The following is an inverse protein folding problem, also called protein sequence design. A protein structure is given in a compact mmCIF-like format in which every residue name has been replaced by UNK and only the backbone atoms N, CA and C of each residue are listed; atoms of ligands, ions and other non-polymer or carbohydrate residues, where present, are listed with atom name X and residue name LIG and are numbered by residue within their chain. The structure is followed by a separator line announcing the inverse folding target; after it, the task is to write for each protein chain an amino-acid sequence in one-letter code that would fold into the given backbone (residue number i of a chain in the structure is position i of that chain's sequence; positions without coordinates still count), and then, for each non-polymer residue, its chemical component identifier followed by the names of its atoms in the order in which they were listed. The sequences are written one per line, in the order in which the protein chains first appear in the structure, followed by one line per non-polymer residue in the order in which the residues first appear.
data_IF_023418635797
#
_entry.id   IF_023418635797
#
_cell.length_a   1.000
_cell.length_b   1.000
_cell.length_c   1.000
_cell.angle_alpha   90.00
_cell.angle_beta   90.00
_cell.angle_gamma   90.00
#
_symmetry.space_group_name_H-M   'P 1'
#
loop_
_entity.id
_entity.type
_entity.pdbx_description
1 polymer ?
#
# COMPACT_ATOMS: atom_id res chain seq x y z
N UNK A 1 5.42 14.06 25.75
CA UNK A 1 5.06 13.35 24.41
C UNK A 1 6.89 12.85 23.61
N UNK A 2 7.82 13.66 23.72
CA UNK A 2 8.92 13.84 23.26
C UNK A 2 9.72 12.75 23.80
N UNK A 3 9.38 11.96 25.43
CA UNK A 3 9.90 11.58 25.51
C UNK A 3 9.87 10.07 25.34
N UNK A 4 8.70 9.56 25.08
CA UNK A 4 8.01 8.68 24.53
C UNK A 4 8.25 7.86 23.37
N UNK A 5 8.30 9.13 22.45
CA UNK A 5 8.99 8.83 21.26
C UNK A 5 10.24 8.67 21.31
N UNK A 6 11.51 9.36 22.42
CA UNK A 6 12.40 8.58 21.92
C UNK A 6 12.76 7.25 22.60
N UNK A 7 11.58 6.70 23.34
CA UNK A 7 11.48 5.39 23.88
C UNK A 7 11.05 4.73 22.64
N UNK A 8 10.69 4.75 21.82
CA UNK A 8 9.83 3.84 20.82
C UNK A 8 10.68 3.72 19.83
N UNK A 9 11.82 4.53 19.52
CA UNK A 9 12.78 4.92 18.46
C UNK A 9 13.96 4.18 19.01
N UNK A 10 14.65 4.25 20.86
CA UNK A 10 15.30 3.33 21.33
C UNK A 10 14.68 1.81 21.52
N UNK A 11 13.26 1.59 21.30
CA UNK A 11 12.88 -0.08 21.55
C UNK A 11 13.03 -0.52 20.00
N UNK A 12 12.76 0.20 18.76
CA UNK A 12 13.27 -0.43 17.42
C UNK A 12 14.16 -0.32 17.29
N UNK A 13 15.67 0.31 17.64
CA UNK A 13 16.66 0.23 17.71
C UNK A 13 17.06 -1.00 18.29
N UNK A 14 17.13 -1.34 19.32
CA UNK A 14 17.11 -2.61 20.60
C UNK A 14 17.06 -4.35 19.75
N UNK A 15 15.93 -3.98 18.63
CA UNK A 15 15.73 -5.22 17.47
C UNK A 15 16.89 -5.30 16.52
N UNK A 16 17.91 -4.55 16.22
CA UNK A 16 18.67 -4.50 14.77
C UNK A 16 19.78 -5.27 15.31
N UNK A 17 19.78 -7.14 15.73
CA UNK A 17 21.21 -7.50 15.83
C UNK A 17 21.33 -7.48 13.89
N UNK A 18 22.50 -6.81 14.01
CA UNK A 18 23.74 -6.49 12.86
C UNK A 18 24.23 -8.21 12.40
N UNK A 19 22.83 -8.94 11.97
CA UNK A 19 23.09 -10.01 10.81
C UNK A 19 22.92 -9.76 9.87
N UNK A 20 23.90 -9.76 8.89
CA UNK A 20 23.52 -9.96 6.85
C UNK A 20 22.09 -9.82 6.72
N UNK A 21 21.56 -8.39 6.65
CA UNK A 21 19.63 -8.14 6.58
C UNK A 21 19.68 -8.31 4.90
N UNK A 22 19.13 -9.39 4.76
CA UNK A 22 18.54 -10.02 3.21
C UNK A 22 17.45 -8.50 3.02
N UNK A 23 17.52 -7.57 2.09
CA UNK A 23 16.96 -6.67 1.69
C UNK A 23 16.34 -7.62 0.49
N UNK A 24 14.78 -7.07 0.49
CA UNK A 24 14.63 -7.29 -1.40
C UNK A 24 14.02 -5.99 -1.92
N UNK A 25 13.67 -6.19 -2.79
CA UNK A 25 12.61 -4.74 -4.21
C UNK A 25 12.00 -5.37 -4.43
N UNK A 26 10.71 -4.92 -4.29
CA UNK A 26 9.44 -5.60 -4.86
C UNK A 26 8.62 -3.75 -5.96
N UNK A 27 7.96 -4.75 -6.65
CA UNK A 27 6.89 -4.20 -7.88
C UNK A 27 6.11 -4.80 -8.03
N UNK A 28 4.75 -4.35 -7.49
CA UNK A 28 3.75 -4.77 -7.48
C UNK A 28 2.98 -4.38 -8.48
N UNK A 29 3.18 -5.35 -9.44
CA UNK A 29 2.18 -5.62 -11.12
C UNK A 29 1.04 -5.11 -11.12
N UNK A 30 0.22 -5.33 -9.98
CA UNK A 30 -1.30 -4.67 -10.63
C UNK A 30 -1.23 -3.24 -10.05
N UNK A 31 0.17 -2.51 -9.62
CA UNK A 31 -0.35 -1.23 -9.85
C UNK A 31 0.48 -0.68 -10.82
N UNK A 32 1.10 -1.01 -11.33
CA UNK A 32 2.08 -1.01 -12.58
C UNK A 32 1.23 -0.84 -13.74
N UNK A 33 -0.26 -1.81 -13.54
CA UNK A 33 -1.20 -2.27 -14.90
C UNK A 33 -2.06 -0.61 -14.77
N UNK A 34 -2.12 -0.23 -13.64
CA UNK A 34 -2.40 1.26 -13.34
C UNK A 34 -1.83 2.75 -13.47
N UNK A 35 -0.76 2.38 -14.27
CA UNK A 35 0.18 3.30 -13.95
C UNK A 35 0.66 4.24 -12.73
N UNK A 36 0.43 3.24 -11.92
CA UNK A 36 0.71 3.81 -10.33
C UNK A 36 2.18 3.32 -10.54
N UNK A 37 3.12 4.21 -10.18
CA UNK A 37 4.65 3.86 -9.85
C UNK A 37 4.83 3.25 -8.17
N UNK A 38 5.15 2.21 -8.10
CA UNK A 38 5.57 0.97 -6.89
C UNK A 38 6.31 0.55 -6.41
N UNK A 39 6.90 1.03 -5.32
CA UNK A 39 8.16 0.18 -4.89
C UNK A 39 8.18 -0.14 -3.30
N UNK A 40 8.20 -1.53 -3.29
CA UNK A 40 8.62 -1.73 -1.89
C UNK A 40 9.84 -2.45 -1.65
N UNK A 41 10.54 -2.18 0.09
CA UNK A 41 11.40 -2.28 0.78
C UNK A 41 11.20 -3.74 1.67
N UNK A 42 11.68 -4.77 1.49
CA UNK A 42 11.63 -5.70 2.48
C UNK A 42 12.25 -6.10 2.79
N UNK A 43 12.34 -6.35 4.69
CA UNK A 43 13.57 -6.33 5.06
C UNK A 43 13.91 -8.10 6.24
N UNK A 44 15.05 -8.29 5.89
CA UNK A 44 14.75 -10.01 6.61
C UNK A 44 14.86 -9.53 8.27
N UNK A 45 14.01 -9.55 9.18
CA UNK A 45 14.41 -9.51 10.74
C UNK A 45 15.18 -10.60 10.92
N UNK A 46 14.13 -11.77 10.90
CA UNK A 46 14.54 -13.22 12.10
C UNK A 46 14.64 -14.18 10.41
N UNK A 47 15.13 -15.09 11.43
CA UNK A 47 14.68 -16.82 10.49
C UNK A 47 13.48 -16.62 9.74
N UNK A 48 12.26 -16.48 10.89
CA UNK A 48 10.85 -16.32 9.65
C UNK A 48 9.86 -15.34 9.64
N UNK A 49 11.14 -13.52 10.34
CA UNK A 49 10.34 -12.82 10.11
C UNK A 49 10.46 -11.99 8.90
N UNK A 50 9.93 -10.64 8.68
CA UNK A 50 10.35 -9.87 7.79
C UNK A 50 9.49 -8.63 7.45
N UNK A 51 10.01 -7.22 7.70
CA UNK A 51 9.03 -6.07 7.06
C UNK A 51 9.43 -5.86 5.95
N UNK A 52 8.25 -5.64 5.75
CA UNK A 52 7.99 -4.95 3.74
C UNK A 52 7.04 -3.69 3.93
N UNK A 53 7.78 -2.46 3.77
CA UNK A 53 7.48 -1.45 3.36
C UNK A 53 7.42 -0.67 1.57
N UNK A 54 5.97 -1.09 1.57
CA UNK A 54 5.76 -0.48 0.08
C UNK A 54 5.23 0.66 0.04
N UNK A 55 5.91 1.97 -0.93
CA UNK A 55 5.34 2.76 -1.34
C UNK A 55 4.55 2.82 -2.71
N UNK A 56 3.34 3.59 -2.50
CA UNK A 56 2.76 3.91 -4.05
C UNK A 56 2.74 5.02 -4.51
N UNK A 57 3.11 5.55 -5.65
CA UNK A 57 3.02 7.23 -6.18
C UNK A 57 2.16 7.13 -7.65
N UNK A 58 1.37 7.78 -7.60
CA UNK A 58 0.46 8.68 -8.69
C UNK A 58 0.54 10.03 -9.14
N UNK A 59 1.62 10.55 -9.92
CA UNK A 59 1.09 11.81 -10.15
C UNK A 59 0.72 12.84 -11.39
N UNK A 60 -0.07 11.52 -12.00
CA UNK A 60 -0.95 11.62 -13.25
C UNK A 60 -2.36 12.74 -12.84
N UNK A 61 -2.14 13.79 -13.73
CA UNK A 61 -3.40 14.54 -14.10
C UNK A 61 -3.49 14.65 -15.56
N UNK A 62 -4.06 13.85 -16.03
CA UNK A 62 -4.03 14.02 -17.66
C UNK A 62 -4.84 15.22 -17.91
N UNK A 63 -5.04 15.85 -19.19
CA UNK A 63 -5.29 16.90 -19.84
C UNK A 63 -6.68 17.00 -20.03
N UNK A 64 -7.49 15.77 -20.24
CA UNK A 64 -8.69 15.31 -19.78
C UNK A 64 -9.42 15.86 -19.07
N UNK A 65 -9.21 16.22 -18.00
CA UNK A 65 -9.57 16.64 -16.70
C UNK A 65 -9.64 15.45 -15.57
N UNK A 66 -9.22 13.77 -15.93
CA UNK A 66 -9.26 13.51 -15.02
C UNK A 66 -7.86 13.52 -14.02
N UNK A 67 -8.04 13.17 -12.82
CA UNK A 67 -7.50 12.79 -11.89
C UNK A 67 -6.89 11.87 -11.03
N UNK A 68 -5.75 11.35 -11.07
CA UNK A 68 -5.24 10.03 -10.31
C UNK A 68 -3.96 10.33 -9.99
N UNK A 69 -4.31 11.04 -9.04
CA UNK A 69 -3.27 11.71 -7.83
C UNK A 69 -3.71 11.15 -6.38
N UNK A 70 -2.72 10.54 -5.97
CA UNK A 70 -2.21 9.61 -4.81
C UNK A 70 -0.99 9.20 -4.36
N UNK A 71 -0.96 8.98 -3.15
CA UNK A 71 0.53 8.22 -2.52
C UNK A 71 -0.33 7.46 -1.32
N UNK A 72 0.48 6.23 -1.32
CA UNK A 72 0.24 5.67 -0.09
C UNK A 72 1.55 4.74 0.30
N UNK A 73 1.23 4.36 1.86
CA UNK A 73 2.51 3.13 1.85
C UNK A 73 1.52 2.40 2.90
N UNK A 74 2.18 0.84 2.90
CA UNK A 74 1.10 -0.18 3.72
C UNK A 74 2.59 -1.09 4.24
N UNK A 75 3.00 -0.28 5.32
CA UNK A 75 3.87 -1.37 6.15
C UNK A 75 3.33 -2.42 6.64
N UNK A 76 4.21 -3.81 6.55
CA UNK A 76 3.66 -5.24 6.98
C UNK A 76 4.38 -5.69 7.72
N UNK A 77 4.34 -6.37 9.11
CA UNK A 77 5.16 -7.55 9.59
C UNK A 77 4.33 -8.49 9.23
N UNK A 78 5.55 -9.54 8.41
CA UNK A 78 5.19 -11.18 8.10
C UNK A 78 5.93 -11.93 8.52
N UNK A 79 5.00 -13.24 8.95
CA UNK A 79 5.79 -14.51 9.22
C UNK A 79 5.58 -15.65 8.40
N UNK A 80 6.79 -16.03 7.98
CA UNK A 80 7.12 -16.99 7.54
C UNK A 80 6.74 -18.54 7.54
N UNK A 81 5.89 -19.49 7.35
CA UNK A 81 5.99 -20.59 7.54
C UNK A 81 7.34 -21.76 7.48
N UNK A 82 7.65 -21.24 6.93
CA UNK A 82 9.14 -21.64 6.15
C UNK A 82 10.61 -21.27 6.46
N UNK A 83 10.88 -20.35 5.66
CA UNK A 83 11.83 -19.53 5.92
C UNK A 83 11.52 -17.87 5.11
N UNK A 84 12.15 -16.90 6.11
CA UNK A 84 12.01 -15.73 4.95
C UNK A 84 12.00 -16.04 3.73
N UNK A 85 11.24 -14.67 2.77
CA UNK A 85 11.36 -15.02 1.35
C UNK A 85 11.02 -16.28 0.54
N UNK A 86 10.25 -17.32 1.26
CA UNK A 86 9.73 -18.81 0.85
C UNK A 86 8.44 -18.86 0.97
N UNK A 87 8.27 -19.62 0.14
CA UNK A 87 6.33 -20.15 0.57
C UNK A 87 5.57 -18.98 1.19
N UNK A 88 4.16 -19.86 2.13
CA UNK A 88 3.30 -19.20 2.53
C UNK A 88 4.06 -18.14 3.52
N UNK A 89 3.25 -16.98 3.94
CA UNK A 89 3.45 -16.15 4.97
C UNK A 89 2.09 -15.42 5.47
N UNK A 90 1.68 -15.28 6.48
CA UNK A 90 0.73 -14.53 6.96
C UNK A 90 1.38 -13.00 7.62
N UNK A 91 0.32 -11.80 7.63
CA UNK A 91 0.85 -10.40 7.78
C UNK A 91 0.29 -9.71 8.52
N UNK A 92 0.28 -8.59 9.08
CA UNK A 92 -0.55 -7.74 9.85
C UNK A 92 0.19 -6.20 9.30
N UNK A 93 -0.94 -5.45 9.08
CA UNK A 93 -0.36 -4.62 8.01
C UNK A 93 -0.92 -2.84 8.40
N UNK A 94 -0.43 -2.20 8.66
CA UNK A 94 -0.74 -0.35 8.50
C UNK A 94 -0.96 -0.28 7.13
N UNK A 95 -1.95 0.63 6.85
CA UNK A 95 -1.83 1.19 5.48
C UNK A 95 -2.35 3.03 5.69
N UNK A 96 -2.05 3.76 4.70
CA UNK A 96 -2.14 5.43 5.11
C UNK A 96 -2.33 5.63 3.31
N UNK A 97 -2.92 6.34 3.09
CA UNK A 97 -3.20 6.91 1.43
C UNK A 97 -3.42 8.23 1.60
N UNK A 98 -3.25 9.14 0.80
CA UNK A 98 -3.83 10.80 0.06
C UNK A 98 -4.21 9.94 -1.43
N UNK A 99 -5.25 10.40 -1.53
CA UNK A 99 -5.84 10.67 -2.74
C UNK A 99 -6.53 11.71 -3.38
N UNK A 100 -6.57 11.93 -4.50
CA UNK A 100 -7.16 12.97 -5.15
C UNK A 100 -7.76 12.24 -6.84
N UNK A 101 -8.94 12.40 -6.55
CA UNK A 101 -9.50 11.19 -7.22
C UNK A 101 -10.78 11.83 -8.46
N UNK A 102 -10.99 11.40 -9.22
CA UNK A 102 -12.36 12.21 -9.85
C UNK A 102 -12.14 12.40 -11.87
N UNK A 103 -12.99 12.40 -12.41
CA UNK A 103 -13.27 12.17 -13.85
C UNK A 103 -12.56 11.37 -14.77
N UNK A 104 -13.00 10.52 -13.90
CA UNK A 104 -13.09 9.28 -14.49
C UNK A 104 -13.98 8.97 -15.94
N UNK A 105 -13.02 8.50 -16.90
CA UNK A 105 -13.99 8.66 -18.34
C UNK A 105 -15.49 7.23 -18.14
N UNK A 106 -16.36 7.61 -18.75
CA UNK A 106 -17.77 7.17 -18.96
C UNK A 106 -17.20 5.63 -19.75
N UNK A 107 -16.82 4.55 -18.79
CA UNK A 107 -16.77 3.21 -18.88
C UNK A 107 -18.03 2.91 -17.88
N UNK A 108 -18.54 2.01 -18.41
CA UNK A 108 -20.12 1.64 -18.22
C UNK A 108 -19.51 0.25 -16.51
N UNK A 109 -18.42 0.36 -15.98
CA UNK A 109 -17.66 -1.06 -14.89
C UNK A 109 -18.12 0.61 -13.75
N UNK A 110 -17.62 2.06 -14.13
CA UNK A 110 -17.50 2.81 -13.55
C UNK A 110 -18.81 3.93 -12.77
N UNK A 111 -19.39 3.59 -11.58
CA UNK A 111 -20.53 4.68 -10.88
C UNK A 111 -20.12 5.92 -11.32
N UNK A 112 -21.62 6.30 -12.25
CA UNK A 112 -21.55 8.05 -12.20
C UNK A 112 -21.31 9.34 -11.37
N UNK A 113 -21.26 8.55 -10.00
CA UNK A 113 -20.76 9.31 -8.79
C UNK A 113 -18.95 9.43 -9.06
N UNK A 114 -18.54 8.36 -9.31
CA UNK A 114 -17.56 8.91 -9.63
C UNK A 114 -16.76 9.08 -10.86
N UNK A 115 -17.32 9.58 -11.56
CA UNK A 115 -16.65 9.87 -13.19
C UNK A 115 -17.68 11.71 -12.86
N UNK A 116 -18.42 11.77 -12.54
CA UNK A 116 -18.81 13.48 -12.40
C UNK A 116 -18.37 13.86 -10.68
N UNK A 117 -17.60 13.61 -9.66
CA UNK A 117 -17.41 14.32 -8.78
C UNK A 117 -15.69 13.95 -8.40
N UNK A 118 -15.31 14.94 -7.73
CA UNK A 118 -13.74 14.36 -6.90
C UNK A 118 -14.40 14.36 -5.88
N UNK A 119 -12.69 13.39 -5.35
CA UNK A 119 -12.80 13.14 -4.07
C UNK A 119 -11.68 13.53 -3.78
N UNK A 120 -11.17 14.19 -3.01
CA UNK A 120 -9.57 14.92 -2.13
C UNK A 120 -9.85 14.01 -0.54
N UNK A 121 -9.07 13.43 -0.18
CA UNK A 121 -9.24 12.88 1.41
C UNK A 121 -7.87 12.25 1.40
N UNK A 122 -7.46 11.60 2.58
CA UNK A 122 -6.47 10.57 3.34
C UNK A 122 -8.00 9.45 3.66
N UNK A 123 -6.68 8.09 3.77
CA UNK A 123 -7.84 7.06 4.39
C UNK A 123 -6.45 6.59 5.37
N UNK A 124 -6.73 5.88 6.38
CA UNK A 124 -5.91 4.82 6.87
C UNK A 124 -6.56 3.88 7.77
N UNK A 125 -5.78 2.73 7.95
CA UNK A 125 -6.37 1.92 8.59
C UNK A 125 -5.25 0.55 8.72
N UNK A 126 -5.72 -0.87 9.13
CA UNK A 126 -5.07 -1.81 8.98
C UNK A 126 -5.75 -3.00 8.92
N UNK A 127 -5.10 -3.84 8.31
CA UNK A 127 -5.37 -5.19 8.55
C UNK A 127 -5.00 -6.79 8.49
N UNK A 128 -4.95 -7.49 7.94
CA UNK A 128 -4.59 -9.50 7.70
C UNK A 128 -4.27 -9.44 6.49
N UNK A 129 -3.28 -10.43 6.09
CA UNK A 129 -2.75 -10.56 5.13
C UNK A 129 -2.17 -12.12 4.76
N UNK A 130 -2.58 -12.67 3.96
CA UNK A 130 -2.09 -14.51 3.82
C UNK A 130 -1.56 -13.82 1.92
N UNK A 131 0.25 -14.62 2.11
CA UNK A 131 0.83 -14.43 0.51
C UNK A 131 1.38 -15.49 0.47
N UNK A 132 1.83 -16.24 -0.89
CA UNK A 132 2.86 -17.03 -1.34
C UNK A 132 3.64 -16.74 -2.10
N UNK A 133 5.05 -16.84 -1.69
CA UNK A 133 6.25 -16.48 -3.04
C UNK A 133 6.66 -17.78 -3.77
N UNK A 134 6.63 -17.57 -5.04
CA UNK A 134 7.23 -18.37 -5.94
C UNK A 134 8.46 -18.19 -6.05
N UNK A 135 10.22 -19.16 -6.10
CA UNK A 135 10.99 -18.59 -6.47
C UNK A 135 11.13 -18.82 -8.25
N UNK A 136 11.30 -17.86 -8.89
CA UNK A 136 11.91 -18.45 -10.15
C UNK A 136 13.20 -18.32 -10.85
N UNK A 137 14.38 -17.54 -9.59
CA UNK A 137 15.70 -17.92 -10.14
C UNK A 137 16.15 -17.16 -9.09
N UNK A 138 18.02 -17.43 -9.09
CA UNK A 138 18.61 -17.54 -7.76
C UNK A 138 18.22 -16.09 -7.00
N UNK A 139 18.02 -14.82 -7.45
CA UNK A 139 17.72 -13.52 -6.91
C UNK A 139 16.20 -13.35 -7.19
N UNK A 140 15.04 -14.06 -7.88
CA UNK A 140 14.12 -13.26 -8.66
C UNK A 140 12.63 -14.39 -7.79
N UNK A 141 11.95 -13.51 -7.38
CA UNK A 141 10.41 -14.28 -7.27
C UNK A 141 9.77 -13.53 -7.52
N UNK A 142 8.12 -14.46 -7.39
CA UNK A 142 6.79 -13.58 -7.97
C UNK A 142 6.12 -13.97 -6.27
N UNK A 143 5.52 -13.24 -6.17
CA UNK A 143 4.83 -13.39 -4.80
C UNK A 143 3.06 -12.78 -4.97
N UNK A 144 2.05 -13.74 -4.61
CA UNK A 144 0.68 -12.86 -4.73
C UNK A 144 0.59 -13.34 -3.14
N UNK A 145 -0.59 -11.68 -2.73
CA UNK A 145 -0.92 -11.76 -1.82
C UNK A 145 -2.25 -11.02 -1.73
N UNK A 146 -3.11 -11.56 -0.88
CA UNK A 146 -4.49 -10.91 -0.61
C UNK A 146 -4.85 -10.53 0.89
N UNK A 147 -5.01 -9.44 1.31
CA UNK A 147 -5.95 -9.25 2.63
C UNK A 147 -6.87 -8.09 2.84
N UNK A 148 -7.56 -9.03 3.96
CA UNK A 148 -8.61 -7.88 4.81
C UNK A 148 -8.22 -7.05 6.07
N UNK A 149 -8.94 -5.73 6.29
CA UNK A 149 -8.69 -5.17 6.72
C UNK A 149 -10.11 -3.88 7.11
N UNK A 150 -9.75 -2.79 7.79
CA UNK A 150 -10.79 -1.48 8.35
C UNK A 150 -9.99 -0.38 7.49
N UNK A 151 -10.55 0.30 7.12
CA UNK A 151 -9.93 1.84 6.50
C UNK A 151 -11.01 2.45 6.83
N UNK A 152 -10.77 3.78 7.61
CA UNK A 152 -11.54 4.92 7.71
C UNK A 152 -11.15 6.10 6.67
N UNK A 153 -11.79 6.48 6.04
CA UNK A 153 -11.89 7.42 4.50
C UNK A 153 -12.58 8.55 5.14
N UNK A 154 -11.38 9.56 4.86
CA UNK A 154 -11.96 11.14 5.14
C UNK A 154 -11.92 11.40 3.55
N UNK A 155 -12.93 12.13 3.45
CA UNK A 155 -13.05 12.71 2.11
C UNK A 155 -13.81 14.12 1.73
N UNK A 156 -13.05 15.16 1.23
CA UNK A 156 -14.11 16.33 0.57
C UNK A 156 -14.92 15.82 -0.52
N UNK A 157 -15.80 16.15 -0.99
CA UNK A 157 -16.60 15.93 -2.22
C UNK A 157 -16.54 17.34 -2.87
N UNK A 158 -16.11 17.09 -3.84
CA UNK A 158 -16.66 18.59 -4.90
C UNK A 158 -17.63 18.41 -5.84
N UNK A 159 -18.00 19.38 -6.39
CA UNK A 159 -19.31 19.06 -7.38
C UNK A 159 -18.85 19.01 -8.87
N UNK A 160 -17.43 19.62 -8.95
CA UNK A 160 -16.89 19.96 -10.37
C UNK A 160 -15.63 19.53 -10.07
N UNK A 161 -15.02 19.84 -11.67
CA UNK A 161 -13.35 18.93 -12.66
C UNK A 161 -12.30 20.19 -12.05
N UNK A 162 -13.41 21.35 -11.61
CA UNK A 162 -12.18 22.62 -12.03
C UNK A 162 -12.54 24.28 -11.04
N UNK A 163 -13.38 23.65 -10.50
CA UNK A 163 -14.24 25.25 -9.91
C UNK A 163 -15.18 24.40 -8.89
N UNK A 164 -15.19 24.55 -7.33
CA UNK A 164 -16.34 24.48 -6.53
C UNK A 164 -15.71 24.32 -5.19
N UNK A 165 -16.88 25.23 -4.03
CA UNK A 165 -17.36 25.19 -3.35
C UNK A 165 -17.08 23.83 -2.47
N UNK A 166 -16.75 23.21 -1.40
CA UNK A 166 -16.74 21.82 -0.68
C UNK A 166 -18.08 21.63 -0.34
N UNK A 167 -18.64 20.67 -1.12
CA UNK A 167 -20.19 20.33 -0.85
C UNK A 167 -20.40 19.86 0.74
N UNK A 168 -19.60 18.64 1.02
CA UNK A 168 -19.95 18.08 2.37
C UNK A 168 -18.36 17.12 2.80
N UNK A 169 -18.20 17.66 4.09
CA UNK A 169 -17.04 16.95 4.79
C UNK A 169 -17.96 16.03 4.86
N UNK A 170 -17.07 14.28 5.01
CA UNK A 170 -17.79 13.10 4.89
C UNK A 170 -16.65 12.23 5.45
N UNK A 171 -17.24 11.39 6.36
CA UNK A 171 -16.49 10.11 6.58
C UNK A 171 -16.98 8.81 6.79
N UNK A 172 -16.38 7.98 6.03
CA UNK A 172 -16.73 6.75 5.94
C UNK A 172 -15.26 5.47 6.19
N UNK A 173 -15.99 4.56 6.81
CA UNK A 173 -15.72 3.51 7.54
C UNK A 173 -16.04 1.88 6.44
N UNK A 174 -14.96 1.48 6.00
CA UNK A 174 -14.95 0.44 4.86
C UNK A 174 -14.24 -0.76 5.93
N UNK A 175 -14.82 -1.87 5.51
CA UNK A 175 -14.27 -3.46 6.10
C UNK A 175 -14.35 -3.99 5.27
N UNK A 176 -13.14 -4.59 4.51
CA UNK A 176 -12.94 -5.41 3.02
C UNK A 176 -11.95 -5.81 2.70
N UNK A 177 -11.94 -6.40 1.39
CA UNK A 177 -10.37 -6.50 1.03
C UNK A 177 -10.02 -4.90 0.99
N UNK A 178 -8.72 -5.06 1.34
CA UNK A 178 -7.85 -3.42 1.59
C UNK A 178 -6.23 -4.20 1.16
N UNK A 179 -6.16 -4.91 0.94
CA UNK A 179 -5.29 -5.45 -0.03
C UNK A 179 -4.90 -6.82 -1.11
N UNK A 180 -4.64 -6.01 -2.00
CA UNK A 180 -4.32 -7.24 -3.30
C UNK A 180 -2.48 -6.84 -4.07
N UNK A 181 -2.13 -8.04 -4.76
CA UNK A 181 -1.07 -7.77 -5.16
C UNK A 181 -0.40 -8.76 -5.61
N UNK A 182 0.14 -8.83 -6.73
CA UNK A 182 1.19 -9.68 -7.20
C UNK A 182 2.56 -8.96 -7.80
N UNK A 183 3.58 -9.79 -6.85
CA UNK A 183 4.74 -8.62 -7.08
C UNK A 183 5.93 -9.31 -7.60
N UNK A 184 6.75 -8.84 -8.05
CA UNK A 184 8.02 -9.08 -9.00
C UNK A 184 9.19 -8.83 -7.77
N UNK A 185 9.51 -9.71 -7.17
CA UNK A 185 10.69 -9.50 -5.93
C UNK A 185 11.98 -9.52 -6.50
N UNK A 186 13.29 -8.94 -5.95
CA UNK A 186 14.08 -8.97 -6.50
C UNK A 186 15.55 -9.26 -5.07
N UNK A 187 16.19 -10.04 -4.55
CA UNK A 187 16.32 -10.44 -3.17
C UNK A 187 18.46 -9.63 -3.32
N UNK A 188 18.25 -8.78 -2.51
CA UNK A 188 19.73 -7.75 -2.49
C UNK A 188 20.61 -8.79 -1.61
N UNK A 189 21.81 -9.06 -1.80
CA UNK A 189 22.91 -9.97 -1.27
C UNK A 189 23.47 -8.91 -0.30
#
# INVERSE_FOLDING_TARGET
MKKVSILIVLVLGCFIESKAQKVALKSNLLYDATTTMNLGLEFGLARKWTLDVPVNYNPWKPDNGRRLRHWGIQPEVRYWFCEKFRRTFIGVYGHYADFNVGGFPDWSFISENMQNSRYQGYLYGGGVSVGHSWILKKRWSIEASVGVGYAHIVYDKYPCRACGTKLKDSSKNYFGPTKASVSLIYVIK
#
